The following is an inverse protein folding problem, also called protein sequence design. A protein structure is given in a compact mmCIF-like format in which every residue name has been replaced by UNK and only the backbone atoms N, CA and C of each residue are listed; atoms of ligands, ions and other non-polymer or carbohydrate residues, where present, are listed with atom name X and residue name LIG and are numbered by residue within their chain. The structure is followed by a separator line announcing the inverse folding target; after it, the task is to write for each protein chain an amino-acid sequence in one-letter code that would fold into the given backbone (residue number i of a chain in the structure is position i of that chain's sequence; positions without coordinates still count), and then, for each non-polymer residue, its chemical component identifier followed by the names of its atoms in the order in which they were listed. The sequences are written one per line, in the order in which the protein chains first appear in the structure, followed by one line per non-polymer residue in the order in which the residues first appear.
data_IF_729744736888
#
_entry.id   IF_729744736888
#
_cell.length_a   1.000
_cell.length_b   1.000
_cell.length_c   1.000
_cell.angle_alpha   90.00
_cell.angle_beta   90.00
_cell.angle_gamma   90.00
#
_symmetry.space_group_name_H-M   'P 1'
#
loop_
_entity.id
_entity.type
_entity.pdbx_description
1 polymer ?
#
# COMPACT_ATOMS: atom_id res chain seq x y z
N UNK A 1 -14.26 27.06 27.80
CA UNK A 1 -12.77 27.02 27.47
C UNK A 1 -12.65 25.61 27.01
N UNK A 2 -12.54 25.57 25.52
CA UNK A 2 -12.18 23.85 25.13
C UNK A 2 -10.46 24.12 26.09
N UNK A 3 -10.34 23.36 26.78
CA UNK A 3 -8.64 23.05 27.12
C UNK A 3 -8.01 22.78 26.17
N UNK A 4 -6.28 23.29 26.01
CA UNK A 4 -5.59 22.88 25.00
C UNK A 4 -5.84 22.08 24.15
N UNK A 5 -5.82 21.67 22.72
CA UNK A 5 -5.62 20.32 22.46
C UNK A 5 -4.53 19.95 22.80
N UNK A 6 -4.73 18.39 22.75
CA UNK A 6 -3.53 17.43 23.52
C UNK A 6 -2.89 16.87 22.64
N UNK A 7 -1.78 17.44 21.79
CA UNK A 7 -1.10 16.78 20.93
C UNK A 7 -0.54 15.47 21.00
N UNK A 8 0.54 14.63 20.26
CA UNK A 8 0.50 13.49 20.08
C UNK A 8 1.70 13.59 21.01
N UNK A 9 2.62 14.53 20.79
CA UNK A 9 3.55 14.68 21.38
C UNK A 9 3.62 14.74 22.77
N UNK A 10 2.84 15.52 23.36
CA UNK A 10 2.63 15.70 24.76
C UNK A 10 1.99 14.22 25.34
N UNK A 11 1.49 12.78 24.68
CA UNK A 11 1.79 11.81 24.98
C UNK A 11 2.42 10.66 24.81
N UNK A 12 3.52 11.03 23.90
CA UNK A 12 4.15 9.79 23.37
C UNK A 12 5.13 8.86 24.22
N UNK A 13 5.30 9.85 25.63
CA UNK A 13 6.23 9.25 26.11
C UNK A 13 5.43 8.13 27.10
N UNK A 14 4.23 8.20 27.34
CA UNK A 14 3.40 7.70 28.29
C UNK A 14 2.71 6.32 27.06
N UNK A 15 2.88 6.00 26.10
CA UNK A 15 2.87 4.91 25.56
C UNK A 15 4.37 4.13 25.32
N UNK A 16 3.55 2.35 26.02
CA UNK A 16 5.11 1.55 25.89
C UNK A 16 6.11 1.38 24.34
N UNK A 17 7.34 1.44 24.55
CA UNK A 17 7.62 0.63 23.45
C UNK A 17 7.16 -0.18 22.24
N UNK A 18 7.14 -0.67 21.27
CA UNK A 18 7.18 -1.53 20.35
C UNK A 18 7.46 -2.63 20.55
N UNK A 19 6.90 -3.61 21.24
CA UNK A 19 7.74 -5.65 21.32
C UNK A 19 6.40 -6.36 20.70
N UNK A 20 7.11 -7.63 20.74
CA UNK A 20 5.63 -8.54 20.29
C UNK A 20 4.78 -8.78 20.90
N UNK A 21 4.69 -8.45 22.47
CA UNK A 21 3.55 -8.54 23.31
C UNK A 21 2.69 -7.47 23.15
N UNK A 22 3.41 -6.35 22.04
CA UNK A 22 2.35 -4.72 22.06
C UNK A 22 1.22 -5.12 20.51
N UNK A 23 1.71 -6.30 19.75
CA UNK A 23 0.80 -6.67 18.13
C UNK A 23 -0.09 -5.86 18.16
N UNK A 24 -0.82 -5.21 17.79
CA UNK A 24 -2.25 -4.71 17.44
C UNK A 24 -2.26 -3.67 18.32
N UNK A 25 -1.48 -2.91 19.28
CA UNK A 25 -1.92 -1.81 20.06
C UNK A 25 -0.93 -0.33 19.50
N UNK A 26 -1.97 0.84 20.26
CA UNK A 26 -0.76 1.81 19.98
C UNK A 26 0.15 1.74 20.67
N UNK A 27 1.05 1.97 20.57
CA UNK A 27 2.69 2.20 20.70
C UNK A 27 3.45 3.28 20.66
N UNK A 28 4.64 3.50 21.49
CA UNK A 28 5.57 4.64 20.71
C UNK A 28 5.58 4.93 19.33
N UNK A 29 5.95 3.46 19.06
CA UNK A 29 6.22 3.58 17.66
C UNK A 29 5.07 3.96 16.24
N UNK A 30 4.28 3.03 16.86
CA UNK A 30 2.93 3.83 16.48
C UNK A 30 2.38 5.13 16.24
N UNK A 31 2.66 5.88 17.16
CA UNK A 31 2.85 7.57 17.24
C UNK A 31 3.89 8.35 16.83
N UNK A 32 4.98 7.66 16.53
CA UNK A 32 5.98 8.27 15.85
C UNK A 32 5.79 7.99 14.16
N UNK A 33 5.22 6.75 13.98
CA UNK A 33 4.56 6.48 12.26
C UNK A 33 3.76 7.93 11.96
N UNK A 34 2.51 7.59 12.93
CA UNK A 34 1.59 9.06 13.08
C UNK A 34 2.05 10.41 12.72
N UNK A 35 3.37 10.62 13.36
CA UNK A 35 4.10 12.13 13.24
C UNK A 35 4.84 12.34 11.88
N UNK A 36 5.38 11.16 11.81
CA UNK A 36 5.73 10.67 10.23
C UNK A 36 5.01 11.64 9.26
N UNK A 37 3.72 10.79 9.01
CA UNK A 37 2.51 11.17 8.36
C UNK A 37 2.48 12.54 8.28
N UNK A 38 1.97 12.91 9.93
CA UNK A 38 1.57 14.25 10.03
C UNK A 38 2.57 15.66 9.34
N UNK A 39 3.84 15.38 9.42
CA UNK A 39 5.13 15.85 9.19
C UNK A 39 5.65 16.11 7.78
N UNK A 40 5.03 15.11 6.95
CA UNK A 40 5.61 14.77 5.45
C UNK A 40 4.72 15.65 4.80
N UNK A 41 3.49 15.71 5.46
CA UNK A 41 2.36 15.96 4.82
C UNK A 41 1.52 17.69 5.06
N UNK A 42 2.32 18.21 6.09
CA UNK A 42 2.47 19.47 6.75
C UNK A 42 2.74 20.85 5.72
N UNK A 43 3.65 20.67 5.32
CA UNK A 43 3.52 21.61 4.16
C UNK A 43 2.24 21.83 3.15
N UNK A 44 1.64 20.88 2.97
CA UNK A 44 0.39 20.64 2.34
C UNK A 44 -1.02 21.15 2.90
N UNK A 45 -0.81 21.15 4.22
CA UNK A 45 -1.95 20.66 4.81
C UNK A 45 -2.11 22.34 5.29
N UNK A 46 -0.99 22.76 6.08
CA UNK A 46 -0.78 23.89 6.85
C UNK A 46 0.03 25.33 5.87
N UNK A 47 0.57 25.00 4.98
CA UNK A 47 1.45 25.85 4.43
C UNK A 47 2.62 25.79 4.76
N UNK A 48 3.40 25.28 5.98
CA UNK A 48 4.62 25.45 6.24
C UNK A 48 5.31 24.00 6.48
N UNK A 49 6.40 23.73 5.95
CA UNK A 49 7.00 22.85 5.71
C UNK A 49 7.90 22.06 7.13
N UNK A 50 8.14 20.49 7.39
CA UNK A 50 8.33 20.07 8.45
C UNK A 50 8.92 18.78 8.44
N UNK A 51 9.70 18.97 7.16
CA UNK A 51 10.69 18.15 7.35
C UNK A 51 12.12 17.81 8.09
N UNK A 52 12.60 18.72 8.59
CA UNK A 52 13.00 18.55 9.69
C UNK A 52 12.66 17.51 10.86
N UNK A 53 11.46 17.92 11.16
CA UNK A 53 10.49 17.11 12.16
C UNK A 53 10.17 15.58 11.62
N UNK A 54 10.03 15.51 10.23
CA UNK A 54 9.59 14.20 9.46
C UNK A 54 11.11 13.53 10.08
N UNK A 55 12.20 14.10 9.17
CA UNK A 55 13.36 12.97 9.35
C UNK A 55 13.50 12.70 11.18
N UNK A 56 13.15 13.80 11.88
CA UNK A 56 13.85 13.21 13.41
C UNK A 56 12.82 12.05 13.79
N UNK A 57 11.99 12.06 13.67
CA UNK A 57 10.78 10.91 13.66
C UNK A 57 11.22 9.64 13.00
N UNK A 58 11.16 10.42 11.71
CA UNK A 58 11.87 8.90 11.60
C UNK A 58 13.43 8.03 12.03
N UNK A 59 14.21 9.13 12.15
CA UNK A 59 15.01 8.65 12.96
C UNK A 59 15.08 7.94 14.57
N UNK A 60 14.00 8.36 15.26
CA UNK A 60 13.57 7.99 16.28
C UNK A 60 12.85 6.21 15.97
N UNK A 61 12.66 6.27 14.78
CA UNK A 61 12.29 5.13 14.52
C UNK A 61 13.23 3.91 14.01
N UNK A 62 14.30 4.54 13.23
CA UNK A 62 15.30 3.60 12.58
C UNK A 62 16.48 3.02 13.99
N UNK A 63 16.07 4.13 14.77
CA UNK A 63 17.73 4.16 15.62
C UNK A 63 16.49 3.20 17.27
N UNK A 64 15.71 2.96 16.41
CA UNK A 64 14.79 1.63 17.27
C UNK A 64 14.76 2.58 18.74
N UNK A 65 14.84 3.41 18.97
CA UNK A 65 14.13 4.19 20.20
C UNK A 65 12.76 4.38 21.02
N UNK A 66 12.18 3.87 19.63
CA UNK A 66 10.37 3.71 20.26
C UNK A 66 10.25 2.00 20.07
N UNK A 67 11.43 1.03 20.05
CA UNK A 67 10.88 -0.35 20.41
C UNK A 67 10.66 -0.90 19.03
N UNK A 68 10.99 -2.47 18.97
CA UNK A 68 10.45 -2.69 17.39
C UNK A 68 10.01 -4.33 17.98
N UNK A 69 8.83 -4.64 16.71
CA UNK A 69 7.93 -5.47 17.35
C UNK A 69 8.84 -7.09 17.55
N UNK A 70 9.81 -7.37 16.57
CA UNK A 70 10.61 -9.08 16.99
C UNK A 70 12.22 -8.13 17.23
N UNK A 71 12.63 -7.98 17.82
CA UNK A 71 13.80 -6.62 18.24
C UNK A 71 13.86 -5.40 17.68
N UNK A 72 15.35 -5.19 17.22
CA UNK A 72 15.66 -4.06 16.45
C UNK A 72 14.82 -4.11 14.99
N UNK A 73 14.22 -2.75 14.70
CA UNK A 73 13.52 -2.72 13.22
C UNK A 73 14.84 -3.45 12.02
N UNK A 74 13.52 -3.71 11.61
CA UNK A 74 14.42 -3.93 10.13
C UNK A 74 14.08 -4.46 8.78
N UNK A 75 14.23 -4.26 8.02
CA UNK A 75 13.17 -4.52 6.53
C UNK A 75 13.79 -6.02 6.58
N UNK A 76 12.71 -6.60 6.05
CA UNK A 76 12.30 -8.17 5.98
C UNK A 76 13.03 -8.77 4.96
N UNK A 77 13.42 -9.61 5.03
CA UNK A 77 15.02 -9.70 3.67
C UNK A 77 13.87 -10.10 2.39
N UNK A 78 12.69 -10.50 2.48
CA UNK A 78 11.86 -10.73 1.10
C UNK A 78 11.07 -9.58 1.02
N UNK A 79 10.56 -9.46 -0.20
CA UNK A 79 9.44 -8.66 -0.27
C UNK A 79 7.85 -9.21 -0.39
N UNK A 80 7.90 -10.69 0.41
CA UNK A 80 6.53 -11.59 0.36
C UNK A 80 6.45 -11.89 1.97
N UNK A 81 7.67 -11.17 3.25
CA UNK A 81 7.42 -11.53 4.42
C UNK A 81 6.53 -10.91 5.32
N UNK A 82 6.27 -9.61 4.84
CA UNK A 82 5.93 -8.68 5.81
C UNK A 82 4.08 -9.16 4.94
N UNK A 83 3.52 -9.69 4.51
CA UNK A 83 2.52 -9.41 3.67
C UNK A 83 2.25 -11.17 3.70
N UNK A 84 2.66 -12.61 4.36
CA UNK A 84 2.03 -13.61 4.81
C UNK A 84 1.65 -13.60 5.73
N UNK A 85 0.87 -14.72 6.57
CA UNK A 85 -0.10 -15.18 7.63
C UNK A 85 0.06 -15.19 8.89
N UNK A 86 2.03 -15.44 8.79
CA UNK A 86 2.87 -15.35 9.53
C UNK A 86 3.64 -14.00 9.82
N UNK A 87 2.96 -13.13 9.09
CA UNK A 87 3.89 -11.72 9.18
C UNK A 87 4.25 -11.07 10.41
N UNK A 88 3.60 -11.45 11.77
CA UNK A 88 3.45 -11.10 13.06
C UNK A 88 5.04 -11.14 13.33
N UNK A 89 6.00 -12.64 12.73
CA UNK A 89 7.35 -12.11 12.67
C UNK A 89 8.06 -11.26 12.41
N UNK A 90 7.69 -10.46 11.32
CA UNK A 90 8.06 -9.63 10.61
C UNK A 90 9.34 -8.53 11.27
N UNK A 91 10.39 -8.28 11.12
CA UNK A 91 10.83 -6.83 11.73
C UNK A 91 10.35 -5.57 11.20
N UNK A 92 9.61 -5.28 10.30
CA UNK A 92 9.65 -4.61 9.64
C UNK A 92 8.46 -3.82 9.98
N UNK A 93 7.22 -4.03 10.51
CA UNK A 93 6.42 -3.53 10.64
C UNK A 93 5.82 -2.67 12.11
N UNK A 94 5.64 -2.14 12.15
CA UNK A 94 5.67 -0.68 13.44
C UNK A 94 4.15 -0.76 14.22
N UNK A 95 2.93 -0.94 13.10
CA UNK A 95 1.73 -0.97 13.83
C UNK A 95 0.78 -1.66 12.61
N UNK A 96 0.50 -2.47 12.67
CA UNK A 96 -0.97 -3.29 11.94
C UNK A 96 -2.20 -3.22 12.89
N UNK A 97 -3.36 -3.91 12.05
CA UNK A 97 -4.63 -4.07 12.76
C UNK A 97 -4.37 -5.95 12.54
N UNK A 98 -3.94 -6.47 14.03
CA UNK A 98 -3.70 -7.75 14.34
C UNK A 98 -5.19 -8.51 13.68
N UNK A 99 -4.85 -9.81 13.01
CA UNK A 99 -5.69 -10.79 12.53
C UNK A 99 -5.17 -12.40 12.91
N UNK A 100 -6.27 -12.57 13.48
CA UNK A 100 -5.73 -14.21 13.83
C UNK A 100 -7.56 -14.98 13.39
N UNK A 101 -6.92 -16.07 12.57
CA UNK A 101 -8.01 -16.46 12.24
C UNK A 101 -8.47 -17.86 13.24
N UNK A 102 -7.92 -18.39 13.14
CA UNK A 102 -7.92 -19.90 14.59
C UNK A 102 -7.84 -19.90 15.73
N UNK A 103 -7.52 -18.54 16.46
CA UNK A 103 -7.44 -17.97 17.69
C UNK A 103 -8.46 -16.49 17.90
N UNK A 104 -9.05 -16.08 16.94
CA UNK A 104 -10.05 -15.12 17.12
C UNK A 104 -11.39 -15.52 16.48
N UNK A 105 -11.83 -16.87 16.46
CA UNK A 105 -13.25 -16.91 15.83
C UNK A 105 -13.58 -16.71 14.52
N UNK A 106 -12.54 -16.79 13.87
CA UNK A 106 -12.71 -16.34 12.38
C UNK A 106 -11.88 -14.79 11.95
N UNK A 107 -12.00 -14.48 13.18
CA UNK A 107 -11.58 -12.50 13.01
C UNK A 107 -10.36 -12.62 12.18
N UNK A 108 -10.44 -12.11 10.46
CA UNK A 108 -9.86 -12.15 9.51
C UNK A 108 -9.90 -11.32 8.91
N UNK A 109 -8.43 -10.10 7.98
CA UNK A 109 -8.87 -9.23 6.93
C UNK A 109 -10.34 -10.05 6.07
N UNK A 110 -10.93 -8.04 5.71
CA UNK A 110 -12.16 -8.80 5.05
C UNK A 110 -11.67 -8.24 3.41
N UNK A 111 -10.56 -7.53 3.26
CA UNK A 111 -10.12 -7.19 1.95
C UNK A 111 -10.09 -8.23 0.90
N UNK A 112 -10.22 -9.29 0.98
CA UNK A 112 -10.65 -10.79 0.23
C UNK A 112 -11.92 -10.61 -0.53
N UNK A 113 -12.65 -10.01 0.68
CA UNK A 113 -14.11 -9.57 -0.08
C UNK A 113 -14.00 -8.92 -1.41
N UNK A 114 -13.48 -7.99 -1.44
CA UNK A 114 -13.43 -6.63 -2.66
C UNK A 114 -12.66 -6.94 -3.66
N UNK A 115 -10.90 -7.22 -2.89
CA UNK A 115 -10.18 -7.15 -3.94
C UNK A 115 -10.49 -8.66 -4.98
N UNK A 116 -10.54 -9.64 -4.11
CA UNK A 116 -10.54 -10.84 -4.97
C UNK A 116 -11.43 -11.35 -6.08
N UNK A 117 -11.29 -11.99 -7.37
CA UNK A 117 -12.15 -13.03 -8.02
C UNK A 117 -12.72 -13.99 -7.66
N UNK A 118 -13.75 -14.46 -8.25
CA UNK A 118 -14.92 -15.10 -7.65
C UNK A 118 -13.89 -16.77 -7.30
N UNK A 119 -13.74 -17.06 -7.77
CA UNK A 119 -12.67 -18.32 -8.29
C UNK A 119 -11.28 -18.29 -7.75
N UNK A 120 -10.85 -17.24 -7.16
CA UNK A 120 -9.26 -16.64 -6.38
C UNK A 120 -9.00 -17.64 -5.57
N UNK A 121 -10.16 -17.96 -4.67
CA UNK A 121 -9.82 -19.49 -3.61
C UNK A 121 -8.73 -20.53 -4.19
N UNK A 122 -9.10 -20.83 -5.49
CA UNK A 122 -8.19 -22.06 -5.93
C UNK A 122 -6.67 -21.90 -6.62
N UNK A 123 -6.20 -20.52 -6.64
CA UNK A 123 -5.07 -20.15 -6.84
C UNK A 123 -4.17 -20.28 -5.40
N UNK A 124 -4.74 -20.26 -4.15
CA UNK A 124 -4.11 -20.15 -2.88
C UNK A 124 -4.54 -21.35 -1.67
N UNK A 125 -5.00 -22.24 -2.66
CA UNK A 125 -5.56 -23.52 -2.07
C UNK A 125 -6.12 -23.14 -0.82
N UNK A 126 -7.30 -22.08 -0.71
CA UNK A 126 -7.93 -21.54 0.63
C UNK A 126 -9.99 -21.61 0.29
N UNK A 127 -10.67 -21.13 1.22
CA UNK A 127 -11.74 -21.68 0.87
C UNK A 127 -12.82 -19.59 0.59
N UNK A 128 -11.80 -18.83 1.39
CA UNK A 128 -12.61 -17.77 0.61
C UNK A 128 -12.48 -17.11 -0.47
N UNK A 129 -13.82 -16.57 -0.88
CA UNK A 129 -14.27 -15.54 -2.45
C UNK A 129 -13.56 -14.29 -2.17
N UNK A 130 -13.82 -13.62 -3.30
CA UNK A 130 -14.05 -12.51 -3.40
C UNK A 130 -15.70 -11.78 -4.49
N UNK A 131 -15.46 -10.63 -4.46
CA UNK A 131 -16.83 -10.23 -5.36
C UNK A 131 -16.60 -9.65 -6.93
N UNK A 132 -15.48 -9.97 -7.12
CA UNK A 132 -14.77 -9.81 -8.27
C UNK A 132 -14.56 -8.04 -8.73
N UNK A 133 -15.05 -6.96 -7.59
CA UNK A 133 -15.11 -5.92 -8.02
C UNK A 133 -14.23 -4.75 -7.97
N UNK A 134 -12.68 -5.02 -7.52
CA UNK A 134 -11.49 -4.21 -7.32
C UNK A 134 -10.90 -4.72 -8.13
N UNK A 135 -9.85 -4.06 -8.91
CA UNK A 135 -8.95 -4.67 -9.68
C UNK A 135 -7.91 -3.32 -9.89
N UNK A 136 -6.34 -3.83 -10.75
CA UNK A 136 -5.68 -2.69 -10.88
C UNK A 136 -6.09 -1.78 -11.88
N UNK A 137 -5.77 -0.60 -12.22
CA UNK A 137 -6.09 0.27 -12.86
C UNK A 137 -5.20 -0.26 -14.16
N UNK A 138 -6.04 -0.94 -15.41
CA UNK A 138 -5.19 -0.34 -16.39
C UNK A 138 -3.63 0.20 -16.63
N UNK A 139 -2.55 -0.67 -17.26
CA UNK A 139 -1.09 0.30 -17.43
C UNK A 139 -0.67 0.69 -16.46
N UNK A 140 -0.46 0.36 -14.76
CA UNK A 140 -0.20 0.67 -13.96
C UNK A 140 0.92 -0.60 -13.94
N UNK A 141 0.67 -1.78 -14.40
CA UNK A 141 1.28 -3.15 -14.40
C UNK A 141 3.00 -2.51 -15.35
N UNK A 142 2.79 -1.57 -16.21
CA UNK A 142 3.41 -1.05 -17.52
C UNK A 142 5.15 -0.32 -16.65
N UNK A 143 4.29 -0.03 -15.26
CA UNK A 143 5.05 0.72 -14.39
C UNK A 143 6.42 -0.22 -14.00
N UNK A 144 6.33 -1.60 -14.02
CA UNK A 144 7.13 -2.56 -13.34
C UNK A 144 8.15 -3.32 -14.41
N UNK A 145 9.38 -3.34 -14.37
CA UNK A 145 10.19 -3.75 -15.37
C UNK A 145 9.90 -5.20 -15.27
N UNK A 146 10.12 -5.87 -16.33
CA UNK A 146 10.35 -7.65 -16.23
C UNK A 146 10.79 -8.23 -15.55
N UNK A 147 12.00 -7.72 -15.15
CA UNK A 147 13.05 -8.01 -13.75
C UNK A 147 12.39 -7.54 -12.35
N UNK A 148 11.46 -6.74 -12.01
CA UNK A 148 11.07 -6.97 -10.91
C UNK A 148 10.31 -7.95 -10.41
N UNK A 149 10.78 -8.23 -9.41
CA UNK A 149 10.05 -9.72 -8.80
C UNK A 149 8.59 -9.58 -8.30
N UNK A 150 8.44 -7.94 -7.86
CA UNK A 150 6.76 -7.49 -7.36
C UNK A 150 5.85 -7.66 -8.41
N UNK A 151 6.05 -7.32 -9.57
CA UNK A 151 5.43 -7.51 -10.54
C UNK A 151 4.74 -8.94 -10.91
N UNK A 152 5.39 -10.10 -10.27
CA UNK A 152 4.94 -11.17 -10.37
C UNK A 152 4.27 -12.03 -9.30
N UNK A 153 4.78 -11.47 -7.98
CA UNK A 153 4.68 -12.17 -6.40
C UNK A 153 3.76 -11.19 -6.21
N UNK A 154 3.09 -9.56 -6.27
CA UNK A 154 2.32 -8.58 -5.37
C UNK A 154 1.01 -8.64 -6.99
N UNK A 155 1.54 -9.32 -8.25
CA UNK A 155 0.38 -8.87 -9.01
C UNK A 155 0.08 -10.18 -9.88
N UNK A 156 -1.85 -10.89 -9.84
CA UNK A 156 -2.02 -11.78 -10.59
C UNK A 156 -2.10 -11.53 -11.93
N UNK A 157 -1.61 -12.07 -12.73
CA UNK A 157 -1.72 -11.91 -14.14
C UNK A 157 -1.77 -13.35 -15.08
N UNK A 158 -2.42 -12.94 -16.41
CA UNK A 158 -2.35 -14.14 -17.01
C UNK A 158 -3.17 -15.29 -16.55
N UNK A 159 -2.80 -17.05 -17.28
CA UNK A 159 -3.86 -18.05 -17.19
C UNK A 159 -3.38 -17.91 -15.38
N UNK A 160 -4.90 -18.46 -14.81
CA UNK A 160 -4.56 -18.72 -13.55
C UNK A 160 -4.77 -20.14 -13.55
N UNK A 161 -3.81 -21.19 -12.69
CA UNK A 161 -4.21 -22.69 -12.30
C UNK A 161 -4.03 -22.82 -10.96
N UNK A 162 -4.70 -23.79 -10.41
CA UNK A 162 -4.34 -24.22 -8.90
C UNK A 162 -3.06 -24.66 -8.24
N UNK A 163 -3.06 -23.77 -7.03
CA UNK A 163 -1.72 -23.74 -6.23
C UNK A 163 -1.17 -25.31 -6.15
N UNK A 164 -2.21 -26.20 -5.65
CA UNK A 164 -1.25 -27.62 -6.07
C UNK A 164 -1.00 -28.01 -6.86
N UNK A 165 -1.67 -27.95 -7.71
CA UNK A 165 -1.73 -28.72 -9.30
C UNK A 165 -1.61 -27.28 -10.24
N UNK A 166 -0.63 -27.19 -10.77
CA UNK A 166 -0.46 -26.25 -11.89
C UNK A 166 -0.97 -26.48 -12.93
N UNK A 167 -0.70 -28.31 -13.54
CA UNK A 167 -1.66 -28.65 -14.78
C UNK A 167 -3.61 -28.06 -14.74
N UNK A 168 -3.90 -28.10 -13.57
CA UNK A 168 -5.18 -27.65 -13.59
C UNK A 168 -5.47 -26.53 -13.74
N UNK A 169 -6.47 -25.98 -14.83
CA UNK A 169 -6.59 -24.68 -14.69
C UNK A 169 -7.84 -24.35 -13.64
N UNK A 170 -7.71 -22.64 -13.36
CA UNK A 170 -8.66 -21.82 -12.74
C UNK A 170 -9.84 -21.88 -14.06
N UNK A 171 -11.40 -22.04 -13.78
CA UNK A 171 -11.87 -21.94 -14.54
C UNK A 171 -12.82 -20.58 -14.23
N UNK A 172 -13.13 -20.20 -15.26
CA UNK A 172 -14.20 -19.11 -14.96
C UNK A 172 -15.51 -19.19 -14.72
N UNK A 173 -16.53 -18.52 -14.42
CA UNK A 173 -17.78 -18.83 -14.12
C UNK A 173 -18.77 -17.92 -14.88
N UNK A 174 -18.82 -16.65 -15.19
CA UNK A 174 -19.66 -15.87 -16.01
C UNK A 174 -19.61 -15.87 -17.19
N UNK A 175 -18.63 -14.53 -18.10
CA UNK A 175 -18.63 -14.50 -19.46
C UNK A 175 -17.53 -15.53 -19.70
N UNK A 176 -16.21 -16.51 -18.92
CA UNK A 176 -15.84 -17.36 -19.29
C UNK A 176 -15.54 -18.22 -19.03
N UNK A 177 -17.01 -18.43 -18.27
CA UNK A 177 -17.53 -19.96 -17.67
C UNK A 177 -16.93 -21.35 -18.62
N UNK A 178 -16.27 -22.31 -17.93
CA UNK A 178 -15.96 -23.37 -18.47
C UNK A 178 -14.29 -23.10 -19.08
N UNK A 179 -13.96 -21.88 -19.01
CA UNK A 179 -12.63 -21.67 -19.80
C UNK A 179 -11.78 -21.81 -18.96
N UNK A 180 -10.10 -21.76 -19.09
CA UNK A 180 -9.21 -21.00 -18.25
C UNK A 180 -9.53 -19.61 -17.96
N UNK A 181 -9.71 -19.37 -16.70
CA UNK A 181 -9.56 -17.34 -15.93
C UNK A 181 -8.30 -17.33 -16.37
N UNK A 182 -8.24 -16.21 -17.25
CA UNK A 182 -6.93 -15.28 -17.92
C UNK A 182 -7.41 -13.71 -17.64
N UNK A 183 -6.31 -13.41 -16.40
CA UNK A 183 -6.26 -11.90 -16.11
C UNK A 183 -5.57 -11.38 -17.14
N UNK A 184 -6.41 -10.27 -17.35
CA UNK A 184 -5.54 -9.41 -18.82
C UNK A 184 -5.58 -7.36 -17.97
N UNK A 185 -4.30 -6.63 -18.60
CA UNK A 185 -4.50 -5.71 -17.97
C UNK A 185 -5.02 -4.44 -19.03
N UNK A 186 -6.56 -4.80 -18.86
CA UNK A 186 -7.51 -4.23 -19.44
C UNK A 186 -9.26 -4.09 -18.97
N UNK A 187 -9.77 -3.35 -19.24
CA UNK A 187 -11.08 -3.54 -18.58
C UNK A 187 -12.10 -3.20 -19.67
N UNK A 188 -12.55 -4.37 -20.43
CA UNK A 188 -12.94 -4.62 -21.59
C UNK A 188 -14.19 -5.75 -22.07
N UNK A 189 -14.95 -5.91 -22.74
CA UNK A 189 -16.11 -7.09 -23.05
C UNK A 189 -15.57 -7.30 -24.19
N UNK A 190 -14.26 -8.14 -24.27
CA UNK A 190 -13.94 -9.08 -25.31
C UNK A 190 -14.67 -10.44 -26.09
N UNK A 191 -15.37 -10.71 -24.96
CA UNK A 191 -16.33 -11.58 -24.71
C UNK A 191 -17.85 -11.32 -25.99
N UNK A 192 -17.60 -10.00 -26.00
CA UNK A 192 -18.72 -9.14 -26.80
C UNK A 192 -18.24 -8.59 -27.80
N UNK A 193 -16.89 -8.92 -28.03
CA UNK A 193 -16.19 -8.10 -29.09
C UNK A 193 -15.63 -6.68 -29.39
N UNK A 194 -16.21 -5.87 -28.06
CA UNK A 194 -15.97 -4.87 -27.65
C UNK A 194 -14.41 -4.22 -27.15
N UNK A 195 -13.81 -3.19 -27.86
CA UNK A 195 -12.11 -2.95 -27.51
C UNK A 195 -12.49 -1.74 -26.69
N UNK A 196 -13.12 -1.02 -26.30
CA UNK A 196 -13.41 0.23 -25.26
C UNK A 196 -13.43 -0.33 -23.91
N UNK A 197 -11.76 0.28 -23.31
CA UNK A 197 -11.31 0.16 -22.12
C UNK A 197 -11.88 1.31 -20.61
N UNK A 198 -13.04 0.98 -20.70
CA UNK A 198 -13.32 1.92 -19.66
C UNK A 198 -14.00 1.13 -17.52
N UNK A 199 -13.87 2.25 -16.82
CA UNK A 199 -14.99 1.83 -15.84
C UNK A 199 -16.69 1.00 -16.37
N UNK A 200 -16.90 1.30 -17.33
CA UNK A 200 -18.70 0.48 -17.60
C UNK A 200 -18.11 -0.78 -18.18
N UNK A 201 -17.23 -0.79 -18.94
CA UNK A 201 -17.29 -1.99 -19.62
C UNK A 201 -16.35 -3.98 -19.10
N UNK A 202 -16.56 -3.92 -17.52
CA UNK A 202 -15.66 -4.93 -16.98
C UNK A 202 -16.43 -6.30 -17.23
N UNK A 203 -16.07 -7.15 -17.44
CA UNK A 203 -15.58 -8.76 -17.35
C UNK A 203 -15.47 -9.06 -16.87
N UNK A 204 -15.50 -10.66 -16.34
CA UNK A 204 -15.21 -11.91 -15.36
C UNK A 204 -13.54 -11.72 -15.32
N UNK A 205 -12.88 -11.68 -16.32
CA UNK A 205 -11.19 -11.36 -16.56
C UNK A 205 -10.99 -9.90 -16.57
N UNK A 206 -11.33 -9.36 -16.24
CA UNK A 206 -10.68 -8.01 -16.65
C UNK A 206 -9.62 -7.35 -15.65
N UNK A 207 -8.89 -6.64 -15.76
CA UNK A 207 -7.85 -5.83 -15.00
C UNK A 207 -6.94 -7.02 -13.84
N UNK A 208 -5.54 -7.07 -14.01
CA UNK A 208 -5.13 -7.70 -12.88
C UNK A 208 -5.27 -7.51 -11.59
N UNK A 209 -5.15 -8.80 -10.62
CA UNK A 209 -5.50 -9.08 -9.72
C UNK A 209 -4.59 -8.77 -8.21
N UNK A 210 -5.28 -8.50 -7.44
CA UNK A 210 -4.30 -8.03 -6.11
C UNK A 210 -3.79 -9.47 -5.12
N UNK A 211 -2.68 -9.66 -5.48
CA UNK A 211 -1.62 -10.62 -5.05
C UNK A 211 -1.32 -10.51 -3.70
N UNK A 212 -0.97 -9.19 -3.73
CA UNK A 212 0.32 -8.68 -2.40
C UNK A 212 0.67 -9.29 -0.85
N UNK A 213 -0.90 -9.21 -0.28
CA UNK A 213 -1.31 -9.97 1.14
C UNK A 213 -1.68 -11.13 0.56
N UNK A 214 -1.26 -12.31 1.06
CA UNK A 214 -1.37 -13.87 0.99
C UNK A 214 -2.03 -14.13 2.50
N UNK A 215 -3.46 -15.06 1.96
CA UNK A 215 -3.98 -15.36 3.20
C UNK A 215 -3.47 -16.99 3.25
N UNK A 216 -2.48 -17.37 2.96
CA UNK A 216 -2.07 -18.78 3.36
C UNK A 216 -2.60 -19.81 2.54
N UNK A 217 -2.60 -21.45 2.81
CA UNK A 217 -3.77 -22.18 2.19
C UNK A 217 -4.56 -22.47 3.93
N UNK A 218 -5.69 -22.85 3.46
CA UNK A 218 -6.50 -23.42 4.58
C UNK A 218 -5.95 -24.39 5.66
N UNK A 219 -4.99 -25.31 5.19
CA UNK A 219 -4.25 -26.15 5.83
C UNK A 219 -2.88 -25.70 6.67
N UNK A 220 -2.82 -24.38 6.78
CA UNK A 220 -1.73 -23.92 7.21
C UNK A 220 -2.25 -23.48 8.23
N UNK A 221 -1.41 -23.33 9.63
CA UNK A 221 -1.64 -23.60 10.70
C UNK A 221 -1.96 -21.73 11.23
N UNK A 222 -1.59 -20.85 9.89
CA UNK A 222 -1.93 -19.30 10.51
C UNK A 222 -3.04 -18.82 8.86
N UNK A 223 -3.71 -19.65 8.27
CA UNK A 223 -4.56 -19.32 7.25
C UNK A 223 -5.25 -18.13 7.83
N UNK A 224 -5.46 -17.11 6.93
CA UNK A 224 -5.76 -15.85 6.91
C UNK A 224 -5.50 -15.26 8.39
N UNK A 225 -4.68 -15.43 9.13
CA UNK A 225 -4.15 -14.79 10.05
C UNK A 225 -2.82 -13.53 9.32
N UNK A 226 -2.70 -13.20 8.10
CA UNK A 226 -2.17 -12.00 7.42
C UNK A 226 -2.47 -10.26 8.34
N UNK A 227 -1.88 -9.93 9.05
CA UNK A 227 -2.00 -8.87 9.68
C UNK A 227 -2.09 -7.60 9.14
N UNK A 228 -2.55 -6.47 8.84
CA UNK A 228 -2.91 -5.46 7.97
C UNK A 228 -1.82 -4.69 8.14
N UNK A 229 -0.14 -4.02 8.05
CA UNK A 229 0.85 -3.46 8.40
C UNK A 229 -0.30 -1.79 7.58
N UNK A 230 -0.28 -1.09 8.92
CA UNK A 230 -0.42 0.56 9.03
C UNK A 230 0.39 1.25 8.84
N UNK A 231 1.81 1.08 9.47
CA UNK A 231 3.24 1.50 9.11
C UNK A 231 4.15 0.31 9.14
N UNK A 232 5.21 0.03 8.22
CA UNK A 232 5.77 -0.56 8.21
C UNK A 232 7.09 0.18 7.96
N UNK A 233 8.93 -0.71 7.92
CA UNK A 233 9.92 0.30 8.49
C UNK A 233 10.13 0.94 6.98
N UNK A 234 9.66 0.28 5.77
CA UNK A 234 10.19 1.11 4.65
C UNK A 234 9.00 1.89 3.72
N UNK A 235 8.04 2.50 4.56
CA UNK A 235 7.66 3.53 4.86
C UNK A 235 8.02 4.05 5.28
N UNK A 236 9.12 3.79 5.99
CA UNK A 236 9.56 5.55 7.26
C UNK A 236 10.50 5.24 6.20
N UNK A 237 11.41 4.86 5.68
CA UNK A 237 12.37 4.71 4.88
C UNK A 237 12.28 5.94 3.12
N UNK A 238 11.10 5.88 2.99
CA UNK A 238 10.36 6.52 1.94
C UNK A 238 10.31 7.73 2.26
N UNK A 239 9.36 7.86 3.09
CA UNK A 239 9.31 9.23 4.35
C UNK A 239 10.53 10.62 4.50
N UNK A 240 11.20 9.14 5.09
CA UNK A 240 12.72 9.78 5.33
C UNK A 240 13.41 10.36 3.61
N UNK A 241 13.47 9.63 2.84
CA UNK A 241 14.07 9.77 1.64
C UNK A 241 13.52 11.11 0.71
N UNK A 242 12.03 11.29 1.14
CA UNK A 242 11.47 12.40 0.38
C UNK A 242 11.66 13.63 1.51
N UNK A 243 11.57 14.04 2.56
CA UNK A 243 11.71 15.15 3.41
C UNK A 243 13.23 15.16 2.99
N UNK A 244 14.11 14.24 3.17
CA UNK A 244 15.75 14.92 2.48
C UNK A 244 15.67 15.78 1.38
N UNK A 245 15.00 14.36 0.21
CA UNK A 245 15.09 15.46 -0.93
C UNK A 245 14.58 16.96 -1.41
N UNK A 246 13.18 17.19 -0.58
CA UNK A 246 12.66 18.32 -0.36
C UNK A 246 13.31 19.60 0.43
N UNK A 247 14.13 18.76 1.56
CA UNK A 247 14.72 19.65 2.42
C UNK A 247 16.57 19.91 1.45
N UNK A 248 16.68 19.49 0.20
CA UNK A 248 17.79 19.59 -0.85
C UNK A 248 17.19 20.18 -2.13
N UNK A 249 16.26 20.88 -2.13
CA UNK A 249 15.88 21.91 -3.39
C UNK A 249 15.24 20.42 -4.16
N UNK A 250 14.35 19.63 -3.57
CA UNK A 250 14.08 18.28 -4.52
C UNK A 250 14.45 17.48 -5.12
N UNK A 251 16.51 17.27 -4.32
CA UNK A 251 17.70 16.73 -5.32
C UNK A 251 18.14 15.59 -4.53
N UNK A 252 17.95 14.23 -4.84
CA UNK A 252 18.42 13.00 -4.05
C UNK A 252 19.93 12.99 -3.56
N UNK A 253 19.92 13.25 -2.01
CA UNK A 253 21.38 12.70 -2.09
C UNK A 253 21.49 11.00 -1.63
N UNK A 254 23.02 11.36 -1.24
CA UNK A 254 23.79 9.41 -1.26
C UNK A 254 22.72 8.98 -0.07
N UNK A 255 22.26 9.49 1.21
CA UNK A 255 21.51 9.39 2.10
C UNK A 255 20.19 8.77 1.59
N UNK A 256 19.45 9.70 0.75
CA UNK A 256 17.70 9.39 0.24
C UNK A 256 18.22 8.01 -0.61
N UNK A 257 19.25 8.00 -1.52
CA UNK A 257 19.75 6.99 -2.36
C UNK A 257 19.64 5.69 -1.48
N UNK A 258 20.43 5.17 -0.78
CA UNK A 258 20.61 4.74 0.02
C UNK A 258 19.15 3.86 0.79
N UNK A 259 18.34 4.65 1.47
CA UNK A 259 17.16 4.22 2.13
C UNK A 259 16.15 3.52 0.92
N UNK A 260 16.14 4.43 -0.61
CA UNK A 260 15.28 3.78 -1.31
C UNK A 260 16.37 2.16 -1.43
N UNK A 261 17.42 2.43 -1.87
CA UNK A 261 17.98 1.34 -2.59
C UNK A 261 18.24 -0.02 -1.35
N UNK A 262 18.16 0.14 -0.32
CA UNK A 262 17.70 -1.02 0.79
C UNK A 262 16.49 -1.59 0.82
N UNK A 263 15.42 -0.22 -0.02
CA UNK A 263 13.95 -1.33 -0.34
C UNK A 263 14.21 -1.88 -1.31
N UNK A 264 14.33 -1.51 -2.25
CA UNK A 264 14.36 -1.97 -3.61
C UNK A 264 15.01 -3.10 -4.19
N UNK A 265 15.93 -3.01 -3.64
CA UNK A 265 17.23 -4.76 -3.63
C UNK A 265 16.20 -5.66 -3.97
N UNK A 266 15.45 -5.78 -2.50
CA UNK A 266 14.87 -6.97 -2.69
C UNK A 266 13.90 -7.70 -3.12
N UNK A 267 13.25 -6.56 -4.44
CA UNK A 267 12.77 -6.82 -5.43
C UNK A 267 13.51 -7.40 -6.85
N UNK A 268 14.65 -7.52 -6.47
CA UNK A 268 15.58 -7.88 -7.85
C UNK A 268 16.52 -8.94 -7.35
N UNK A 269 17.01 -10.05 -7.79
CA UNK A 269 18.19 -10.62 -8.09
C UNK A 269 19.21 -9.79 -7.88
N UNK A 270 20.24 -10.61 -7.51
CA UNK A 270 21.65 -9.68 -6.89
C UNK A 270 22.32 -9.66 -8.68
N UNK A 271 22.35 -10.39 -9.38
CA UNK A 271 22.56 -9.60 -10.52
C UNK A 271 21.81 -8.61 -11.31
N UNK A 272 20.57 -8.81 -11.60
CA UNK A 272 19.92 -7.70 -12.04
C UNK A 272 20.23 -6.40 -11.36
N UNK A 273 20.52 -6.70 -9.78
CA UNK A 273 20.68 -5.35 -8.72
C UNK A 273 21.73 -4.50 -9.23
N UNK A 274 22.97 -4.69 -9.94
CA UNK A 274 24.17 -3.69 -10.67
C UNK A 274 23.07 -2.98 -11.08
N UNK A 275 22.56 -2.92 -12.24
CA UNK A 275 22.09 -2.48 -13.08
C UNK A 275 20.37 -1.68 -12.82
N UNK A 276 19.68 -2.03 -11.75
CA UNK A 276 18.74 -1.52 -11.06
C UNK A 276 18.79 -0.18 -9.78
N UNK A 277 20.09 -0.44 -9.40
CA UNK A 277 20.13 0.68 -8.14
C UNK A 277 20.15 1.98 -8.58
N UNK A 278 19.34 2.81 -7.64
CA UNK A 278 19.12 4.40 -8.33
C UNK A 278 20.55 4.65 -7.58
N UNK A 279 20.96 5.89 -8.50
CA UNK A 279 21.79 7.15 -7.97
C UNK A 279 21.76 8.32 -7.52
N UNK A 280 22.25 9.22 -7.56
CA UNK A 280 21.56 10.69 -6.79
C UNK A 280 20.91 11.24 -8.56
N UNK A 281 21.79 11.14 -9.59
CA UNK A 281 20.99 11.23 -10.34
C UNK A 281 19.59 10.58 -10.91
N UNK A 282 19.64 9.42 -11.24
CA UNK A 282 18.42 8.61 -11.18
C UNK A 282 17.45 8.57 -10.55
N UNK A 283 17.60 8.91 -9.02
CA UNK A 283 16.33 9.21 -8.23
C UNK A 283 15.87 10.49 -8.21
N UNK A 284 15.19 10.67 -9.10
CA UNK A 284 14.34 12.00 -8.97
C UNK A 284 13.21 12.44 -8.16
N UNK A 285 12.66 13.81 -8.14
CA UNK A 285 11.36 13.15 -6.84
C UNK A 285 10.22 12.85 -7.60
N UNK A 286 10.27 12.99 -9.10
CA UNK A 286 8.71 12.03 -9.72
C UNK A 286 9.14 10.95 -9.85
N UNK A 287 10.25 9.84 -10.15
CA UNK A 287 10.85 8.97 -9.92
C UNK A 287 10.46 7.89 -8.80
N UNK A 288 10.51 9.15 -7.18
CA UNK A 288 10.54 8.69 -6.14
C UNK A 288 9.20 8.42 -6.12
N UNK A 289 7.87 9.49 -6.28
CA UNK A 289 6.33 8.94 -6.33
C UNK A 289 6.26 7.92 -7.48
N UNK A 290 6.93 7.47 -7.97
CA UNK A 290 6.85 6.73 -9.22
C UNK A 290 7.38 5.21 -8.47
N UNK A 291 8.69 4.74 -7.97
CA UNK A 291 8.71 3.63 -6.65
C UNK A 291 7.73 4.15 -5.54
N UNK A 292 7.53 4.96 -4.89
CA UNK A 292 6.35 4.90 -4.20
C UNK A 292 5.03 3.96 -4.57
N UNK A 293 4.78 4.23 -5.78
CA UNK A 293 3.50 3.84 -6.37
C UNK A 293 3.76 2.18 -6.73
N UNK A 294 5.01 2.02 -6.68
CA UNK A 294 5.23 0.80 -7.10
C UNK A 294 5.59 -0.44 -5.99
N UNK A 295 6.17 0.01 -4.64
CA UNK A 295 6.69 -0.05 -3.94
C UNK A 295 5.11 -0.33 -2.53
N UNK A 296 4.10 0.48 -2.62
CA UNK A 296 2.92 0.78 -1.57
C UNK A 296 1.92 0.69 -2.44
N UNK A 297 1.79 0.00 -3.30
CA UNK A 297 0.29 -0.89 -4.36
C UNK A 297 -0.48 -1.55 -3.52
N UNK A 298 -1.70 -0.74 -3.35
CA UNK A 298 -2.75 -1.33 -2.16
C UNK A 298 -2.41 -1.22 -0.86
N UNK A 299 -1.64 -0.05 -0.64
CA UNK A 299 -1.66 -0.45 0.35
C UNK A 299 -2.30 0.96 1.33
N UNK A 300 -3.06 1.97 0.75
CA UNK A 300 -3.42 2.89 0.94
C UNK A 300 -2.93 4.68 0.95
N UNK A 301 -1.73 4.53 0.37
CA UNK A 301 -0.96 5.81 0.80
C UNK A 301 -0.92 6.37 -0.97
N UNK A 302 -1.71 5.97 -2.15
CA UNK A 302 -1.70 6.84 -3.32
C UNK A 302 -2.00 7.77 -2.83
N UNK A 303 -3.01 8.00 -3.06
CA UNK A 303 -4.13 9.74 -3.19
C UNK A 303 -3.56 10.75 -2.11
N UNK A 304 -3.29 10.30 -1.03
CA UNK A 304 -2.08 11.44 -0.12
C UNK A 304 -0.81 11.26 -0.98
N UNK A 305 0.11 10.70 -1.34
CA UNK A 305 1.12 10.72 -2.14
C UNK A 305 0.89 11.59 -3.09
N UNK A 306 -0.23 11.45 -4.29
CA UNK A 306 -0.58 12.15 -5.56
C UNK A 306 -0.79 13.35 -4.58
N UNK A 307 -1.55 13.45 -3.46
CA UNK A 307 -2.12 15.30 -3.37
C UNK A 307 -0.70 16.18 -2.80
N UNK A 308 0.22 15.21 -2.23
CA UNK A 308 1.80 16.21 -1.35
C UNK A 308 2.26 15.92 -2.99
N UNK A 309 2.25 15.59 -3.84
CA UNK A 309 3.08 16.06 -5.26
C UNK A 309 2.45 16.73 -6.37
N UNK A 310 1.38 16.98 -5.74
CA UNK A 310 0.80 18.18 -6.58
C UNK A 310 -0.04 17.54 -7.88
N UNK A 311 -0.25 15.95 -7.99
CA UNK A 311 -0.71 15.29 -8.94
C UNK A 311 -1.91 14.92 -9.37
N UNK A 312 -2.54 14.60 -8.08
CA UNK A 312 -3.59 14.34 -7.72
C UNK A 312 -5.29 14.57 -8.85
N UNK A 313 -4.57 16.32 -8.87
CA UNK A 313 -5.65 17.36 -10.08
C UNK A 313 -5.31 17.77 -11.07
N UNK A 314 -4.00 16.62 -11.49
CA UNK A 314 -2.99 17.67 -12.83
C UNK A 314 -2.73 16.17 -13.55
N UNK A 315 -1.96 15.38 -12.77
CA UNK A 315 -1.95 14.29 -13.75
C UNK A 315 -2.95 13.28 -14.41
N UNK A 316 -2.39 12.91 -15.44
CA UNK A 316 -3.53 11.71 -16.16
C UNK A 316 -3.43 10.36 -15.80
N UNK A 317 -4.60 9.62 -15.78
CA UNK A 317 -4.19 8.29 -15.68
C UNK A 317 -5.50 7.68 -16.41
N UNK A 318 -5.36 5.98 -16.65
CA UNK A 318 -6.38 5.12 -17.30
C UNK A 318 -7.76 5.99 -17.22
N UNK A 319 -8.69 5.97 -15.90
CA UNK A 319 -9.94 6.45 -15.67
C UNK A 319 -9.95 8.02 -15.11
N UNK A 320 -8.64 8.65 -15.32
CA UNK A 320 -8.83 9.82 -15.07
C UNK A 320 -8.33 10.86 -16.03
N UNK A 321 -9.09 12.05 -16.11
CA UNK A 321 -8.53 12.98 -16.82
C UNK A 321 -8.33 14.32 -15.72
N UNK A 322 -7.85 15.14 -15.57
CA UNK A 322 -7.07 15.79 -15.19
C UNK A 322 -7.75 17.07 -14.72
N UNK A 323 -8.56 17.36 -13.82
CA UNK A 323 -9.66 18.49 -13.64
C UNK A 323 -9.02 19.85 -13.30
N UNK A 324 -7.76 20.40 -12.45
CA UNK A 324 -7.11 21.12 -12.41
C UNK A 324 -7.98 21.19 -11.04
N UNK A 325 -9.02 20.94 -10.50
CA UNK A 325 -9.50 21.52 -9.35
C UNK A 325 -8.94 21.64 -8.24
N UNK A 326 -8.15 22.08 -7.41
CA UNK A 326 -7.60 21.70 -6.00
C UNK A 326 -8.74 21.44 -5.09
N UNK A 327 -10.16 21.87 -5.33
CA UNK A 327 -11.10 21.46 -4.20
C UNK A 327 -11.55 20.14 -4.13
N UNK A 328 -10.85 19.60 -5.58
CA UNK A 328 -11.29 17.68 -5.35
C UNK A 328 -10.27 17.07 -4.46
N UNK A 329 -9.25 17.56 -4.23
CA UNK A 329 -8.41 17.23 -3.09
C UNK A 329 -8.71 17.01 -1.54
N UNK A 330 -9.92 17.56 -1.30
CA UNK A 330 -10.51 17.14 -0.05
C UNK A 330 -12.09 17.18 -0.56
N UNK A 331 -12.48 15.69 0.32
CA UNK A 331 -13.76 14.75 -0.13
C UNK A 331 -14.92 16.21 0.33
N UNK A 332 -16.36 16.08 -0.31
CA UNK A 332 -17.26 16.80 0.27
C UNK A 332 -17.45 16.42 2.16
N UNK A 333 -18.11 17.68 2.75
CA UNK A 333 -18.65 16.60 4.42
C UNK A 333 -20.03 16.68 3.76
N UNK A 334 -20.08 15.13 4.21
CA UNK A 334 -21.32 14.40 3.45
C UNK A 334 -22.70 15.53 4.05
N UNK A 335 -23.67 15.40 3.44
CA UNK A 335 -25.05 16.05 3.41
C UNK A 335 -25.69 15.97 4.49
N UNK A 336 -25.86 14.63 4.96
CA UNK A 336 -26.72 14.23 6.14
C UNK A 336 -26.07 15.10 7.41
N UNK A 337 -24.63 14.99 7.54
CA UNK A 337 -24.40 15.45 8.83
C UNK A 337 -24.21 16.77 8.93
N UNK A 338 -23.77 17.71 7.68
CA UNK A 338 -24.37 19.17 7.75
C UNK A 338 -25.63 19.44 8.36
N UNK A 339 -26.57 18.71 7.91
CA UNK A 339 -28.37 18.93 8.13
C UNK A 339 -28.46 18.61 10.04
N UNK A 340 -27.69 17.41 10.25
CA UNK A 340 -27.75 17.10 11.64
C UNK A 340 -26.65 18.75 12.68
N UNK A 341 -25.90 18.81 12.14
CA UNK A 341 -24.94 19.69 12.79
C UNK A 341 -24.98 21.24 12.10
N UNK A 342 -25.53 22.24 12.17
CA UNK A 342 -25.17 23.26 11.37
C UNK A 342 -23.80 24.33 11.34
N UNK A 343 -23.28 23.52 12.67
CA UNK A 343 -21.57 23.77 12.82
C UNK A 343 -20.89 23.52 11.34
N UNK A 344 -21.11 22.66 10.48
CA UNK A 344 -20.38 22.00 9.48
C UNK A 344 -20.63 22.95 7.97
N UNK A 345 -19.83 23.60 7.95
CA UNK A 345 -19.49 24.58 6.84
C UNK A 345 -19.20 23.57 5.59
N UNK A 346 -19.86 23.68 4.63
CA UNK A 346 -19.32 22.47 3.51
C UNK A 346 -17.56 23.33 2.89
N UNK A 347 -16.81 21.99 2.55
CA UNK A 347 -15.77 22.78 1.95
C UNK A 347 -15.80 23.22 0.17
N UNK A 348 -15.04 24.11 0.50
CA UNK A 348 -14.98 24.52 -1.24
C UNK A 348 -15.39 23.94 -2.53
N UNK A 349 -15.81 24.15 -3.39
CA UNK A 349 -16.43 23.50 -4.50
C UNK A 349 -17.15 22.31 -4.14
N UNK A 350 -17.70 22.38 -3.14
CA UNK A 350 -19.28 20.86 -3.05
C UNK A 350 -20.68 22.02 -2.86
#
# INVERSE_FOLDING_TARGET
MFDKPVTVKDNINALPNLSAAMLGRATKAAAYGMLVEMYLNAEKWTGTARWADCIAACDALIDNTAGGQNGAMALDPNITDTYVPNNHLSKEIIFSIAYDFVNGNGWKPQWTSDFYHFNQRFIYDGTHNGNDGVVMIPGVDATFKTNDLRKYEWILRGPQVYLVDSTQPVLGSEEYSGQQLVFVDSIQRVSEGKTQSDMTQGEENSGLRFNKYKPGRQADANYMSADWAIYRLTWIYFAKAEAIMRSNGNVATAEAVTLINDSKMRAFSATDWVTEAYTPATLTIDELLAERGREFLWEGFRRQDLIRFGKFTTASWWDHTPSNDPNKEVFPIPNRQRILNPNLAQNPGY
#
